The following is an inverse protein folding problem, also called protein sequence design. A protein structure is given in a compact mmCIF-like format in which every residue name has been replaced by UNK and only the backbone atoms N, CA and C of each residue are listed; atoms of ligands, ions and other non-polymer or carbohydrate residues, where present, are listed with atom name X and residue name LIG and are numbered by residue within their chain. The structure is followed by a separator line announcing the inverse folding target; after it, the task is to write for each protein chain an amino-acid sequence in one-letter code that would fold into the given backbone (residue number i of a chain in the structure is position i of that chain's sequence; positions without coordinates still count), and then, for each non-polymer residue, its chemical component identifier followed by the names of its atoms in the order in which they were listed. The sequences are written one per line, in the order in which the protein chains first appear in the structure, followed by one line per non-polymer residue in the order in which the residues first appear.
data_IF_236416602087
#
_entry.id   IF_236416602087
#
_cell.length_a   1.000
_cell.length_b   1.000
_cell.length_c   1.000
_cell.angle_alpha   90.00
_cell.angle_beta   90.00
_cell.angle_gamma   90.00
#
_symmetry.space_group_name_H-M   'P 1'
#
loop_
_entity.id
_entity.type
_entity.pdbx_description
1 polymer ?
#
# COMPACT_ATOMS: atom_id res chain seq x y z
N UNK A 1 -5.85 -17.06 -9.26
CA UNK A 1 -6.85 -16.23 -7.82
C UNK A 1 -7.75 -15.13 -8.74
N UNK A 2 -9.11 -15.75 -8.69
CA UNK A 2 -9.90 -14.80 -9.10
C UNK A 2 -9.88 -13.38 -8.04
N UNK A 3 -10.20 -12.20 -8.25
CA UNK A 3 -10.54 -11.36 -7.83
C UNK A 3 -9.62 -10.37 -6.86
N UNK A 4 -7.72 -10.58 -7.61
CA UNK A 4 -7.12 -10.01 -7.56
C UNK A 4 -6.96 -8.10 -8.39
N UNK A 5 -6.71 -7.18 -8.19
CA UNK A 5 -6.74 -6.01 -8.67
C UNK A 5 -6.03 -5.82 -9.97
N UNK A 6 -6.52 -5.55 -11.20
CA UNK A 6 -5.86 -5.50 -12.08
C UNK A 6 -4.45 -4.01 -12.48
N UNK A 7 -3.63 -4.80 -13.10
CA UNK A 7 -2.50 -3.83 -13.53
C UNK A 7 -2.68 -2.46 -13.68
N UNK A 8 -3.06 -1.82 -13.24
CA UNK A 8 -2.84 0.24 -14.00
C UNK A 8 -2.71 1.10 -12.48
N UNK A 9 -3.17 2.51 -12.64
CA UNK A 9 -3.12 3.16 -11.53
C UNK A 9 -4.33 3.20 -10.69
N UNK A 10 -3.77 3.29 -9.12
CA UNK A 10 -5.04 3.19 -8.37
C UNK A 10 -4.89 4.98 -7.27
N UNK A 11 -5.63 4.94 -6.54
CA UNK A 11 -5.73 5.75 -5.35
C UNK A 11 -5.94 4.69 -4.47
N UNK A 12 -4.87 4.80 -3.56
CA UNK A 12 -5.26 3.36 -2.38
C UNK A 12 -5.46 3.96 -1.38
N UNK A 13 -6.44 3.01 -0.41
CA UNK A 13 -6.80 3.94 0.98
C UNK A 13 -6.99 2.50 2.00
N UNK A 14 -6.58 2.92 3.09
CA UNK A 14 -6.94 2.39 4.12
C UNK A 14 -8.61 1.57 4.19
N UNK A 15 -9.76 0.36 4.26
CA UNK A 15 -10.88 0.32 4.78
C UNK A 15 -11.24 0.63 6.19
N UNK A 16 -10.40 0.56 6.90
CA UNK A 16 -10.29 0.74 8.89
C UNK A 16 -10.26 2.28 8.26
N UNK A 17 -11.45 3.27 8.75
CA UNK A 17 -11.37 4.55 8.45
C UNK A 17 -10.44 5.18 9.88
N UNK A 18 -10.16 6.44 9.50
CA UNK A 18 -9.95 7.23 10.83
C UNK A 18 -11.08 7.09 11.83
N UNK A 19 -10.42 7.70 13.14
CA UNK A 19 -11.54 8.21 14.26
C UNK A 19 -12.62 8.85 13.61
N UNK A 20 -12.77 9.81 12.48
CA UNK A 20 -13.41 10.80 12.09
C UNK A 20 -14.29 9.85 10.66
N UNK A 21 -14.11 8.93 10.86
CA UNK A 21 -14.68 7.72 9.78
C UNK A 21 -14.29 7.92 8.39
N UNK A 22 -13.82 8.73 8.18
CA UNK A 22 -13.19 9.01 6.67
C UNK A 22 -11.95 8.28 6.51
N UNK A 23 -11.92 7.57 5.04
CA UNK A 23 -11.02 6.65 4.79
C UNK A 23 -9.22 7.57 5.09
N UNK A 24 -8.15 6.78 5.11
CA UNK A 24 -7.33 6.90 5.02
C UNK A 24 -6.56 7.05 4.08
N UNK A 25 -6.15 7.57 2.70
CA UNK A 25 -5.28 7.47 1.62
C UNK A 25 -3.63 7.20 1.89
N UNK A 26 -3.37 6.59 0.82
CA UNK A 26 -2.27 6.74 1.32
C UNK A 26 -0.97 7.59 0.37
N UNK A 27 -0.47 8.47 0.82
CA UNK A 27 -0.25 9.77 0.47
C UNK A 27 1.59 9.71 0.51
N UNK A 28 1.61 10.67 -0.52
CA UNK A 28 3.06 10.75 -0.69
C UNK A 28 3.47 11.95 -0.13
N UNK A 29 4.26 12.16 0.77
CA UNK A 29 4.82 13.41 0.96
C UNK A 29 5.86 14.26 0.64
N UNK A 30 6.60 15.44 0.46
CA UNK A 30 7.42 16.49 -0.34
C UNK A 30 8.96 15.56 0.25
N UNK A 31 9.08 14.75 1.05
CA UNK A 31 10.59 14.45 1.62
C UNK A 31 10.21 12.62 1.22
N UNK A 32 9.42 12.20 0.64
CA UNK A 32 9.03 10.69 0.27
C UNK A 32 8.77 10.07 0.82
N UNK A 33 8.19 10.38 1.97
CA UNK A 33 7.61 9.48 3.50
C UNK A 33 6.16 9.22 2.98
N UNK A 34 5.81 7.73 2.85
CA UNK A 34 4.43 7.67 2.63
C UNK A 34 3.66 7.58 3.90
N UNK A 35 2.16 8.05 4.16
CA UNK A 35 0.96 8.36 5.45
C UNK A 35 0.60 7.95 4.77
N UNK A 36 -0.85 7.48 5.66
CA UNK A 36 -2.40 7.38 5.78
C UNK A 36 -3.11 9.35 5.81
N UNK A 37 -3.65 9.46 5.03
CA UNK A 37 -4.50 11.32 5.54
C UNK A 37 -5.99 11.03 4.54
N UNK A 38 -6.54 11.93 5.36
CA UNK A 38 -8.17 11.65 4.49
C UNK A 38 -7.90 13.06 2.76
N UNK A 39 -7.46 13.99 3.20
CA UNK A 39 -6.84 15.10 1.91
C UNK A 39 -6.59 14.92 0.22
N UNK A 40 -5.57 14.37 0.49
CA UNK A 40 -4.27 13.72 -0.70
C UNK A 40 -4.88 12.65 -0.82
N UNK A 41 -5.10 12.50 -2.44
CA UNK A 41 -4.33 11.48 -2.95
C UNK A 41 -3.48 11.05 -3.82
N UNK A 42 -2.60 10.42 -3.27
CA UNK A 42 -1.50 10.17 -4.12
C UNK A 42 -1.58 8.71 -5.25
N UNK A 43 -1.60 8.72 -7.01
CA UNK A 43 -1.33 7.87 -7.46
C UNK A 43 -0.43 7.12 -7.42
N UNK A 44 -0.60 5.17 -6.96
CA UNK A 44 0.50 4.31 -7.66
C UNK A 44 -0.08 3.39 -8.01
N UNK A 45 1.19 2.97 -8.81
CA UNK A 45 0.92 1.85 -10.45
C UNK A 45 1.12 0.29 -9.03
N UNK A 46 0.39 -0.25 -9.59
CA UNK A 46 0.26 -1.76 -9.22
C UNK A 46 0.94 -2.66 -10.54
N UNK A 47 1.82 -3.47 -10.30
CA UNK A 47 2.54 -4.26 -11.08
C UNK A 47 3.09 -5.97 -10.54
N UNK A 48 2.67 -6.65 -11.16
CA UNK A 48 2.39 -7.98 -10.64
C UNK A 48 3.83 -8.32 -11.02
N UNK A 49 4.69 -9.05 -10.59
CA UNK A 49 5.86 -9.67 -10.98
C UNK A 49 5.02 -11.62 -11.00
N UNK A 50 4.05 -12.31 -10.26
CA UNK A 50 3.55 -13.69 -10.15
C UNK A 50 1.77 -13.09 -9.85
N UNK A 51 1.23 -13.34 -10.54
CA UNK A 51 -0.22 -12.73 -10.64
C UNK A 51 -0.85 -13.86 -9.85
N UNK A 52 -0.29 -14.80 -10.00
CA UNK A 52 -1.26 -16.51 -9.68
C UNK A 52 -1.07 -16.15 -7.94
N UNK A 53 0.28 -15.66 -7.66
CA UNK A 53 1.04 -15.76 -6.09
C UNK A 53 0.35 -14.46 -5.44
N UNK A 54 -0.44 -13.40 -6.49
CA UNK A 54 -0.42 -11.92 -6.15
C UNK A 54 1.29 -11.42 -5.51
N UNK A 55 2.32 -11.93 -5.73
CA UNK A 55 3.78 -11.08 -5.68
C UNK A 55 3.54 -10.10 -6.92
N UNK A 56 3.65 -8.65 -6.31
CA UNK A 56 3.60 -7.35 -6.60
C UNK A 56 4.50 -6.02 -6.68
N UNK A 57 4.54 -5.19 -7.02
CA UNK A 57 5.15 -4.14 -6.23
C UNK A 57 4.93 -2.69 -6.95
N UNK A 58 4.78 -1.46 -5.82
CA UNK A 58 3.84 -0.20 -6.49
C UNK A 58 5.21 0.68 -6.89
N UNK A 59 4.72 1.03 -8.24
CA UNK A 59 5.71 2.18 -8.40
C UNK A 59 5.14 3.80 -8.37
N UNK A 60 5.40 4.60 -7.80
CA UNK A 60 5.09 6.28 -8.05
C UNK A 60 5.37 7.00 -8.87
N UNK A 61 4.30 6.43 -10.05
CA UNK A 61 4.59 7.04 -11.63
C UNK A 61 5.17 8.62 -11.58
N UNK A 62 4.96 10.20 -10.90
CA UNK A 62 5.71 10.53 -11.36
C UNK A 62 6.81 10.77 -10.81
N UNK A 63 7.63 10.15 -9.60
CA UNK A 63 8.97 10.24 -9.18
C UNK A 63 9.81 9.25 -10.09
N UNK A 64 9.13 7.88 -10.43
CA UNK A 64 9.50 7.00 -11.03
C UNK A 64 10.37 5.76 -9.95
N UNK A 65 9.46 6.41 -8.33
CA UNK A 65 10.18 5.47 -7.48
C UNK A 65 9.15 4.34 -7.11
N UNK A 66 9.46 3.77 -6.08
CA UNK A 66 8.74 2.57 -5.91
C UNK A 66 8.17 2.68 -4.12
N UNK A 67 6.64 2.68 -3.78
CA UNK A 67 6.36 2.27 -2.56
C UNK A 67 6.83 1.14 -1.86
N UNK A 68 7.20 1.40 -0.89
CA UNK A 68 7.99 0.30 -0.03
C UNK A 68 7.96 0.79 1.37
N UNK A 69 8.25 -0.08 2.88
CA UNK A 69 8.64 0.11 4.08
C UNK A 69 10.00 -0.36 4.18
N UNK A 70 10.42 0.77 4.46
CA UNK A 70 12.28 0.65 5.03
C UNK A 70 12.17 -0.27 5.97
N UNK A 71 13.85 -1.45 5.91
CA UNK A 71 13.53 -2.89 6.73
C UNK A 71 14.06 -1.79 7.96
N UNK A 72 14.78 -1.06 8.65
CA UNK A 72 15.11 -0.93 9.91
C UNK A 72 13.64 -0.36 10.78
N UNK A 73 14.09 1.23 10.03
CA UNK A 73 12.73 1.80 10.67
C UNK A 73 11.51 1.49 10.73
N UNK A 74 11.22 0.48 10.16
CA UNK A 74 9.58 -0.29 9.51
C UNK A 74 8.88 0.99 9.02
N UNK A 75 8.68 2.44 8.24
CA UNK A 75 7.81 3.12 8.15
C UNK A 75 8.10 3.04 6.70
N UNK A 76 6.85 3.62 6.43
CA UNK A 76 6.44 3.62 4.66
C UNK A 76 6.79 5.23 4.25
N UNK A 77 7.68 4.41 3.05
CA UNK A 77 8.76 5.52 1.80
C UNK A 77 9.19 5.74 0.64
N UNK A 78 8.96 6.30 -0.39
CA UNK A 78 9.82 5.75 -1.29
C UNK A 78 10.70 5.56 -1.78
N UNK A 79 10.67 4.12 -2.40
CA UNK A 79 12.15 3.56 -2.37
C UNK A 79 12.93 3.38 -3.64
N UNK A 80 14.63 3.51 -3.84
CA UNK A 80 14.87 3.83 -5.75
C UNK A 80 14.92 2.08 -6.04
N UNK A 81 14.74 1.28 -5.13
CA UNK A 81 14.35 -0.11 -5.93
C UNK A 81 13.26 -0.67 -5.35
N UNK A 82 12.42 -1.80 -6.33
CA UNK A 82 11.16 -2.08 -5.80
C UNK A 82 11.30 -3.06 -4.72
N UNK A 83 10.50 -2.93 -4.30
CA UNK A 83 10.07 -4.19 -3.04
C UNK A 83 8.92 -5.42 -3.57
N UNK A 84 8.72 -6.36 -3.26
CA UNK A 84 8.28 -7.31 -3.57
C UNK A 84 7.26 -7.38 -2.21
N UNK A 85 5.62 -7.15 -2.79
CA UNK A 85 4.46 -7.18 -1.79
C UNK A 85 3.88 -8.88 -2.41
N UNK A 86 3.22 -9.32 -1.37
CA UNK A 86 2.01 -10.49 -1.50
C UNK A 86 0.72 -9.88 -1.30
N UNK A 87 -0.23 -9.58 -2.56
CA UNK A 87 -1.44 -8.82 -2.54
C UNK A 87 -2.50 -10.27 -2.23
N UNK A 88 -3.78 -9.85 -1.28
CA UNK A 88 -4.21 -11.40 -0.83
C UNK A 88 -5.41 -10.59 -0.37
N UNK A 89 -6.52 -11.38 -1.07
CA UNK A 89 -8.09 -11.25 -0.64
C UNK A 89 -8.14 -11.17 0.85
N UNK A 90 -8.93 -10.09 1.27
CA UNK A 90 -9.12 -10.03 2.78
C UNK A 90 -11.22 -9.81 3.13
N UNK A 91 -11.89 -10.18 3.50
CA UNK A 91 -13.23 -9.68 3.84
C UNK A 91 -13.57 -8.65 3.36
N UNK A 92 -13.14 -7.28 3.82
CA UNK A 92 -13.61 -5.82 3.02
C UNK A 92 -12.61 -5.20 2.13
N UNK A 93 -11.73 -6.18 1.69
CA UNK A 93 -10.69 -5.49 0.84
C UNK A 93 -9.20 -6.39 0.51
N UNK A 94 -7.91 -5.82 0.38
CA UNK A 94 -7.22 -6.54 0.23
C UNK A 94 -6.12 -6.25 1.70
N UNK A 95 -5.06 -7.40 1.77
CA UNK A 95 -4.12 -7.68 2.58
C UNK A 95 -2.77 -7.71 2.00
N UNK A 96 -1.73 -6.90 2.23
CA UNK A 96 -0.49 -6.63 1.65
C UNK A 96 0.45 -6.82 2.38
N UNK A 97 1.28 -7.85 2.33
CA UNK A 97 2.18 -8.49 3.10
C UNK A 97 3.94 -8.49 2.81
N UNK A 98 4.97 -8.54 3.22
CA UNK A 98 5.78 -8.98 2.74
C UNK A 98 6.74 -9.47 3.72
N UNK A 99 8.30 -10.39 3.94
CA UNK A 99 8.87 -11.08 4.77
C UNK A 99 9.88 -10.26 5.24
N UNK A 100 10.41 -10.02 6.51
CA UNK A 100 10.72 -8.54 7.39
C UNK A 100 11.47 -9.68 8.21
N UNK A 101 13.08 -10.20 7.71
CA UNK A 101 14.08 -11.23 8.89
C UNK A 101 13.42 -12.25 9.25
N UNK A 102 12.72 -12.66 8.26
CA UNK A 102 11.60 -14.36 8.28
C UNK A 102 10.50 -13.94 8.78
N UNK A 103 9.71 -12.85 8.94
CA UNK A 103 8.51 -13.18 10.00
C UNK A 103 7.64 -12.36 8.62
N UNK A 104 6.48 -12.71 8.43
CA UNK A 104 5.28 -12.35 7.29
C UNK A 104 4.93 -10.98 8.55
N UNK A 105 4.93 -9.89 7.90
CA UNK A 105 4.42 -8.31 8.54
C UNK A 105 3.37 -8.11 7.54
N UNK A 106 2.33 -6.56 7.89
CA UNK A 106 1.53 -6.36 7.24
C UNK A 106 1.41 -5.02 6.79
N UNK A 107 1.36 -4.36 5.79
CA UNK A 107 1.10 -2.87 5.67
C UNK A 107 0.29 -2.78 6.62
N UNK A 108 0.21 -1.63 7.98
CA UNK A 108 -0.93 -0.72 8.35
C UNK A 108 -0.76 0.35 8.38
N UNK A 109 -1.61 1.10 9.16
CA UNK A 109 -1.88 2.52 9.09
C UNK A 109 -1.98 2.95 10.56
N UNK A 110 -1.57 3.28 11.52
CA UNK A 110 -1.89 3.68 12.77
C UNK A 110 -2.59 4.73 13.06
N UNK A 111 -2.83 5.15 14.32
CA UNK A 111 -4.26 6.12 14.53
C UNK A 111 -3.78 7.56 14.27
N UNK A 112 -1.70 7.74 13.67
CA UNK A 112 -1.85 9.06 13.46
C UNK A 112 -1.68 8.93 12.07
N UNK A 113 -1.62 8.24 11.50
CA UNK A 113 -2.06 7.77 10.20
C UNK A 113 -0.41 7.54 9.63
N UNK A 114 0.85 7.24 10.59
CA UNK A 114 1.40 6.75 10.19
C UNK A 114 2.02 5.06 9.50
N UNK A 115 1.98 4.97 8.45
CA UNK A 115 1.96 4.04 7.33
C UNK A 115 3.23 2.87 8.13
N UNK A 116 3.11 1.68 8.11
CA UNK A 116 4.10 1.30 8.49
C UNK A 116 4.18 -0.53 8.45
N UNK A 117 5.01 -1.43 8.80
CA UNK A 117 5.08 -2.50 8.78
C UNK A 117 4.08 -3.54 10.10
N UNK A 118 3.73 -4.38 10.26
CA UNK A 118 3.34 -4.49 11.71
C UNK A 118 2.44 -5.59 11.95
N UNK A 119 2.65 -6.33 12.70
CA UNK A 119 2.09 -8.27 13.28
C UNK A 119 0.87 -7.92 13.05
N UNK A 120 -0.03 -6.50 12.99
CA UNK A 120 -1.68 -6.44 12.84
C UNK A 120 -1.66 -6.18 11.15
N UNK A 121 -3.07 -6.81 10.99
CA UNK A 121 -3.12 -6.31 9.59
C UNK A 121 -4.33 -5.71 9.28
N UNK A 122 -3.98 -5.06 8.24
CA UNK A 122 -5.15 -3.73 8.03
C UNK A 122 -5.56 -4.51 6.63
N UNK A 123 -7.13 -3.65 6.13
CA UNK A 123 -7.51 -4.04 5.01
C UNK A 123 -7.93 -2.12 4.53
N UNK A 124 -6.80 -3.09 2.86
CA UNK A 124 -6.58 -1.51 1.66
C UNK A 124 -7.70 -1.83 0.87
N UNK A 125 -8.35 -0.90 0.04
CA UNK A 125 -9.20 -0.75 -1.01
C UNK A 125 -8.13 -0.02 -1.83
N UNK A 126 -8.36 -0.49 -3.00
CA UNK A 126 -7.54 -0.31 -4.47
C UNK A 126 -8.77 0.89 -5.14
N UNK A 127 -8.98 1.84 -5.33
CA UNK A 127 -10.04 2.39 -6.53
C UNK A 127 -9.36 3.10 -7.82
N UNK A 128 -9.54 2.32 -9.01
CA UNK A 128 -9.15 3.22 -10.28
C UNK A 128 -8.69 4.47 -10.61
N UNK A 129 -7.59 4.97 -10.86
CA UNK A 129 -7.41 6.33 -11.04
C UNK A 129 -8.01 6.52 -11.63
N UNK A 130 -8.17 5.98 -13.04
CA UNK A 130 -8.33 6.14 -14.49
C UNK A 130 -10.09 6.01 -14.87
N UNK A 131 -11.15 5.81 -13.65
CA UNK A 131 -12.57 5.72 -13.84
C UNK A 131 -12.94 7.04 -14.21
N UNK A 132 -13.27 7.35 -15.85
CA UNK A 132 -13.94 8.37 -16.41
C UNK A 132 -15.54 8.17 -15.72
#
# INVERSE_FOLDING_TARGET
MDGLPDEQGYYVCSSESSHSGEPLWATLDDKGGVSGGPEKKTVWSLHYLDREKGICYFGHPESGGFGGIHHEERDARVMEEPQHWVIKKGDDGYILTREFDGEELFAHVDKDGQVSASATHHSWVFEPANEK
#
